data_IF_594107796994
#
_entry.id   IF_594107796994
#
_cell.length_a   1.000
_cell.length_b   1.000
_cell.length_c   1.000
_cell.angle_alpha   90.00
_cell.angle_beta   90.00
_cell.angle_gamma   90.00
#
_symmetry.space_group_name_H-M   'P 1'
#
loop_
_entity.id
_entity.type
_entity.pdbx_description
1 polymer ?
#
# COMPACT_ATOMS: atom_id res chain seq x y z
N UNK A 1 -26.02 -9.44 -31.75
CA UNK A 1 -24.86 -8.54 -32.35
C UNK A 1 -24.84 -6.93 -31.95
N UNK A 2 -25.72 -6.83 -30.76
CA UNK A 2 -26.03 -5.50 -30.38
C UNK A 2 -24.88 -4.37 -29.28
N UNK A 3 -24.14 -5.43 -28.90
CA UNK A 3 -22.86 -4.73 -27.99
C UNK A 3 -22.03 -3.89 -28.18
N UNK A 4 -21.61 -4.01 -30.02
CA UNK A 4 -20.69 -3.24 -30.20
C UNK A 4 -20.40 -1.90 -30.26
N UNK A 5 -22.28 -1.40 -31.14
CA UNK A 5 -22.85 -0.17 -31.25
C UNK A 5 -22.67 0.47 -29.64
N UNK A 6 -23.40 -0.24 -28.69
CA UNK A 6 -23.27 0.46 -27.45
C UNK A 6 -21.60 0.72 -26.58
N UNK A 7 -20.99 -0.22 -27.40
CA UNK A 7 -19.24 -0.07 -26.34
C UNK A 7 -19.05 1.77 -27.03
N UNK A 8 -19.31 1.76 -28.78
CA UNK A 8 -18.78 2.54 -29.32
C UNK A 8 -19.24 4.39 -28.46
N UNK A 9 -20.67 4.42 -28.10
CA UNK A 9 -21.04 5.42 -27.46
C UNK A 9 -20.74 5.29 -26.30
N UNK A 10 -20.36 4.82 -25.39
CA UNK A 10 -19.80 4.98 -23.97
C UNK A 10 -18.60 5.44 -24.61
N UNK A 11 -17.37 5.22 -25.12
CA UNK A 11 -16.19 5.84 -25.38
C UNK A 11 -16.49 7.07 -26.04
N UNK A 12 -17.30 7.28 -26.76
CA UNK A 12 -17.48 8.97 -27.09
C UNK A 12 -17.88 9.98 -25.95
N UNK A 13 -18.91 9.11 -25.39
CA UNK A 13 -19.52 10.06 -24.29
C UNK A 13 -18.40 10.25 -23.04
N UNK A 14 -17.16 9.11 -22.62
CA UNK A 14 -16.32 9.71 -21.96
C UNK A 14 -15.48 11.01 -23.02
N UNK A 15 -15.24 10.50 -23.75
CA UNK A 15 -14.04 11.70 -24.90
C UNK A 15 -15.19 12.79 -24.67
N UNK A 16 -16.81 13.28 -24.80
CA UNK A 16 -17.29 14.43 -24.45
C UNK A 16 -16.85 14.77 -22.93
N UNK A 17 -16.83 14.21 -21.87
CA UNK A 17 -16.94 14.35 -20.64
C UNK A 17 -15.53 14.82 -20.30
N UNK A 18 -14.92 14.25 -21.12
CA UNK A 18 -13.08 14.90 -20.28
C UNK A 18 -13.20 16.52 -21.27
N UNK A 19 -13.66 16.20 -22.29
CA UNK A 19 -13.80 17.79 -23.29
C UNK A 19 -14.23 18.98 -22.35
N UNK A 20 -15.38 18.67 -22.02
CA UNK A 20 -16.50 19.38 -21.02
C UNK A 20 -15.34 19.44 -19.53
N UNK A 21 -14.95 18.66 -19.44
CA UNK A 21 -14.38 18.80 -17.66
C UNK A 21 -13.07 20.22 -18.15
N UNK A 22 -12.10 19.96 -19.51
CA UNK A 22 -11.17 20.63 -19.65
C UNK A 22 -11.98 22.11 -20.33
N UNK A 23 -12.91 22.07 -20.78
CA UNK A 23 -13.67 23.30 -21.12
C UNK A 23 -14.18 24.26 -19.81
N UNK A 24 -14.69 23.41 -18.45
CA UNK A 24 -15.22 24.02 -17.68
C UNK A 24 -14.18 24.85 -16.98
N UNK A 25 -12.74 24.21 -16.71
CA UNK A 25 -11.84 24.59 -15.96
C UNK A 25 -11.32 25.61 -16.36
N UNK A 26 -11.36 25.80 -17.95
CA UNK A 26 -10.73 27.44 -18.36
C UNK A 26 -11.77 28.22 -18.44
N UNK A 27 -12.95 28.39 -18.03
CA UNK A 27 -13.82 29.27 -17.92
C UNK A 27 -14.17 29.83 -16.69
N UNK A 28 -13.02 28.97 -15.43
CA UNK A 28 -13.07 29.12 -14.34
C UNK A 28 -11.68 29.61 -14.10
N UNK A 29 -10.41 30.25 -14.70
CA UNK A 29 -8.88 30.75 -14.43
C UNK A 29 -8.86 31.97 -15.40
N UNK A 30 -8.91 33.05 -14.64
CA UNK A 30 -8.63 34.28 -15.50
C UNK A 30 -6.61 34.00 -14.91
N UNK A 31 -5.72 34.15 -15.91
CA UNK A 31 -4.91 34.04 -15.81
C UNK A 31 -3.56 33.61 -17.13
N UNK A 32 -3.15 34.41 -17.29
CA UNK A 32 -2.32 34.24 -18.54
C UNK A 32 -0.93 33.24 -18.40
N UNK A 33 -0.91 32.28 -18.96
CA UNK A 33 0.43 32.26 -19.35
C UNK A 33 0.94 30.56 -19.62
N UNK A 34 -0.29 29.52 -19.05
CA UNK A 34 -0.09 28.48 -19.61
C UNK A 34 -0.64 27.56 -21.28
N UNK A 35 -1.09 28.15 -21.92
CA UNK A 35 -2.39 27.99 -23.25
C UNK A 35 -1.51 27.22 -24.17
N UNK A 36 -0.32 26.68 -24.45
CA UNK A 36 0.44 26.10 -25.17
C UNK A 36 0.58 24.71 -24.81
N UNK A 37 1.20 24.40 -23.79
CA UNK A 37 1.36 23.48 -22.94
C UNK A 37 0.32 22.29 -22.64
N UNK A 38 -0.78 23.33 -22.02
CA UNK A 38 -2.07 22.16 -21.99
C UNK A 38 -2.87 22.02 -23.02
N UNK A 39 -2.81 22.35 -24.15
CA UNK A 39 -3.20 22.42 -25.35
C UNK A 39 -2.51 21.46 -26.26
N UNK A 40 -0.99 21.12 -26.13
CA UNK A 40 -0.81 19.96 -26.57
C UNK A 40 -1.00 18.63 -25.59
N UNK A 41 -0.69 18.66 -24.39
CA UNK A 41 -1.11 17.81 -23.33
C UNK A 41 -2.51 17.05 -23.77
N UNK A 42 -3.36 17.74 -24.12
CA UNK A 42 -4.85 17.86 -24.29
C UNK A 42 -5.29 16.82 -25.68
N UNK A 43 -4.34 17.57 -27.08
CA UNK A 43 -3.87 17.14 -28.06
C UNK A 43 -3.43 15.68 -28.27
N UNK A 44 -2.58 15.45 -26.97
CA UNK A 44 -1.88 14.03 -27.32
C UNK A 44 -2.88 13.26 -26.10
N UNK A 45 -3.66 13.36 -25.88
CA UNK A 45 -4.23 12.68 -24.79
C UNK A 45 -6.27 12.18 -25.77
N UNK A 46 -6.18 13.57 -26.46
CA UNK A 46 -6.95 13.28 -27.88
C UNK A 46 -6.97 12.31 -28.81
N UNK A 47 -5.36 12.05 -29.31
CA UNK A 47 -4.71 11.36 -30.36
C UNK A 47 -4.30 9.81 -29.82
N UNK A 48 -3.98 9.61 -28.25
CA UNK A 48 -3.98 8.42 -27.53
C UNK A 48 -5.40 7.72 -28.06
N UNK A 49 -6.50 8.37 -26.97
CA UNK A 49 -7.68 7.74 -27.28
C UNK A 49 -8.22 7.44 -28.24
N UNK A 50 -8.43 8.17 -29.38
CA UNK A 50 -8.58 7.95 -30.77
C UNK A 50 -7.82 6.21 -31.45
N UNK A 51 -6.52 6.42 -31.10
CA UNK A 51 -5.92 5.09 -31.10
C UNK A 51 -6.15 3.88 -30.70
N UNK A 52 -7.01 3.96 -29.14
CA UNK A 52 -7.08 3.13 -28.70
C UNK A 52 -8.66 2.98 -29.41
N UNK A 53 -9.71 3.61 -29.92
CA UNK A 53 -10.67 3.04 -30.75
C UNK A 53 -10.52 2.26 -31.70
N UNK A 54 -9.21 2.10 -32.58
CA UNK A 54 -9.37 1.53 -33.25
C UNK A 54 -8.50 -0.42 -33.32
N UNK A 55 -8.47 -0.22 -31.45
CA UNK A 55 -8.09 -1.33 -31.15
C UNK A 55 -9.03 -2.55 -30.56
N UNK A 56 -8.83 -3.98 -30.39
CA UNK A 56 -9.33 -4.78 -29.27
C UNK A 56 -10.11 -4.08 -28.00
N UNK A 57 -11.29 -4.09 -27.70
CA UNK A 57 -11.68 -3.87 -26.63
C UNK A 57 -10.79 -4.36 -25.56
N UNK A 58 -10.28 -6.02 -25.74
CA UNK A 58 -9.53 -6.45 -24.71
C UNK A 58 -8.05 -5.71 -24.13
N UNK A 59 -6.92 -5.51 -25.84
CA UNK A 59 -6.48 -4.80 -25.81
C UNK A 59 -6.40 -2.98 -24.83
N UNK A 60 -7.11 -2.56 -25.64
CA UNK A 60 -7.48 -1.12 -24.85
C UNK A 60 -7.28 -1.53 -23.19
N UNK A 61 -8.14 -2.36 -23.00
CA UNK A 61 -8.24 -2.54 -21.31
C UNK A 61 -7.25 -2.62 -20.58
N UNK A 62 -6.65 -3.58 -21.18
CA UNK A 62 -4.94 -4.25 -20.55
C UNK A 62 -4.36 -3.07 -20.98
N UNK A 63 -4.05 -2.05 -22.09
CA UNK A 63 -3.35 -0.81 -21.77
C UNK A 63 -3.73 0.25 -20.62
N UNK A 64 -5.02 0.18 -20.57
CA UNK A 64 -5.29 1.33 -19.49
C UNK A 64 -4.92 1.03 -18.04
N UNK A 65 -4.91 -0.32 -18.02
CA UNK A 65 -4.54 -0.89 -16.67
C UNK A 65 -2.98 -0.85 -16.29
N UNK A 66 -2.12 -1.32 -17.47
CA UNK A 66 -0.58 -1.17 -17.62
C UNK A 66 -0.29 0.26 -16.91
N UNK A 67 -0.84 1.46 -17.99
CA UNK A 67 -1.11 2.88 -17.46
C UNK A 67 -1.27 3.17 -16.22
N UNK A 68 -2.24 2.89 -15.70
CA UNK A 68 -2.64 3.30 -14.04
C UNK A 68 -1.25 2.54 -13.04
N UNK A 69 -1.08 1.22 -13.33
CA UNK A 69 -0.39 0.79 -12.41
C UNK A 69 1.17 1.58 -13.00
N UNK A 70 1.70 1.90 -14.04
CA UNK A 70 2.37 2.67 -13.79
C UNK A 70 2.71 4.33 -13.53
N UNK A 71 1.56 4.60 -13.31
CA UNK A 71 1.08 5.94 -12.49
C UNK A 71 1.15 5.93 -11.15
N UNK A 72 0.01 4.78 -10.40
CA UNK A 72 -0.02 4.30 -9.55
C UNK A 72 1.55 4.30 -8.59
N UNK A 73 2.90 3.26 -9.50
CA UNK A 73 3.87 3.72 -9.09
C UNK A 73 4.65 4.82 -8.95
N UNK A 74 4.89 5.73 -9.93
CA UNK A 74 5.22 6.83 -10.08
C UNK A 74 5.10 8.27 -9.00
N UNK A 75 3.69 7.72 -8.31
CA UNK A 75 3.29 8.51 -7.36
C UNK A 75 3.67 8.04 -5.94
N UNK A 76 4.13 6.70 -6.02
CA UNK A 76 5.39 5.94 -4.87
C UNK A 76 5.94 6.31 -4.55
N UNK A 77 7.06 6.75 -5.85
CA UNK A 77 8.05 6.47 -5.68
C UNK A 77 8.80 8.44 -5.34
N UNK A 78 7.51 9.47 -5.89
CA UNK A 78 7.51 10.26 -5.74
C UNK A 78 7.56 10.21 -4.15
N UNK A 79 6.48 10.03 -4.06
CA UNK A 79 6.48 10.10 -1.81
C UNK A 79 7.56 9.31 -1.53
N UNK A 80 8.12 8.26 -2.00
CA UNK A 80 9.05 7.95 -1.58
C UNK A 80 10.08 9.00 -0.92
N UNK A 81 10.24 9.61 -2.18
CA UNK A 81 11.86 10.41 -2.59
C UNK A 81 11.24 11.64 -1.43
N UNK A 82 10.02 12.34 -1.00
CA UNK A 82 9.92 13.60 -0.17
C UNK A 82 10.05 12.74 0.82
N UNK A 83 9.60 11.90 1.49
CA UNK A 83 9.72 11.37 2.79
C UNK A 83 11.76 11.53 3.30
N UNK A 84 12.24 10.42 2.24
CA UNK A 84 13.87 10.69 2.32
C UNK A 84 14.31 11.60 2.25
N UNK A 85 13.95 12.26 1.37
CA UNK A 85 15.03 14.12 1.50
C UNK A 85 14.22 14.59 2.22
N UNK A 86 13.70 14.60 3.61
CA UNK A 86 13.08 15.37 4.79
C UNK A 86 12.38 16.29 3.97
N UNK A 87 11.28 16.60 3.23
CA UNK A 87 10.34 17.72 2.59
C UNK A 87 8.89 17.17 3.34
N UNK A 88 8.78 16.02 3.30
CA UNK A 88 7.59 15.68 4.42
C UNK A 88 8.25 14.77 5.69
N UNK A 89 7.87 15.20 6.75
CA UNK A 89 8.68 14.55 8.06
C UNK A 89 7.36 13.25 8.05
N UNK A 90 8.10 12.11 7.80
CA UNK A 90 7.49 10.69 7.92
C UNK A 90 6.78 10.52 9.58
N UNK A 91 7.15 11.00 10.45
CA UNK A 91 6.86 10.94 11.39
C UNK A 91 5.25 12.12 11.59
N UNK A 92 5.20 12.81 11.12
CA UNK A 92 3.92 13.45 10.56
C UNK A 92 2.97 12.89 10.17
N UNK A 93 2.67 11.71 9.28
CA UNK A 93 2.06 10.90 8.90
C UNK A 93 1.44 9.82 9.45
N UNK A 94 2.30 9.08 10.96
CA UNK A 94 1.82 8.41 11.56
C UNK A 94 0.80 8.92 12.49
N UNK A 95 -0.67 8.44 11.51
CA UNK A 95 -1.70 8.79 12.35
C UNK A 95 -2.97 8.06 12.39
N UNK A 96 -3.32 8.05 13.57
CA UNK A 96 -4.53 7.39 13.93
C UNK A 96 -4.07 5.33 13.55
N UNK A 97 -2.75 5.15 15.02
CA UNK A 97 -2.04 4.27 14.33
C UNK A 97 -1.70 3.30 15.41
N UNK A 98 -1.48 1.62 15.61
CA UNK A 98 -0.54 1.36 16.24
C UNK A 98 0.51 0.17 15.67
N UNK A 99 1.75 0.50 16.36
CA UNK A 99 3.00 -0.63 15.75
C UNK A 99 2.93 -1.77 16.89
N UNK A 100 2.90 -2.85 15.96
CA UNK A 100 3.32 -3.91 16.90
C UNK A 100 4.52 -4.76 16.24
N UNK A 101 5.14 -5.23 17.29
CA UNK A 101 6.24 -6.38 16.84
C UNK A 101 7.22 -6.76 17.96
N UNK A 102 8.61 -7.47 17.33
CA UNK A 102 9.81 -7.53 18.18
C UNK A 102 10.40 -6.68 18.50
N UNK A 103 11.70 -7.14 19.28
CA UNK A 103 12.48 -6.34 19.20
C UNK A 103 13.44 -5.19 18.88
N UNK A 104 12.91 -5.45 17.31
CA UNK A 104 13.62 -4.47 16.30
C UNK A 104 12.52 -3.41 16.15
N UNK A 105 11.21 -3.78 16.24
CA UNK A 105 9.87 -2.75 16.55
C UNK A 105 10.32 -1.70 17.23
N UNK A 106 10.24 -2.40 18.56
CA UNK A 106 10.70 -1.47 20.40
C UNK A 106 11.78 -0.44 19.49
N UNK A 107 12.43 -0.44 19.12
CA UNK A 107 13.42 0.77 18.62
C UNK A 107 12.49 2.02 18.47
N UNK A 108 11.51 1.88 17.64
CA UNK A 108 10.48 3.14 17.73
C UNK A 108 10.37 4.08 18.54
N UNK A 109 10.02 3.48 19.53
CA UNK A 109 9.88 4.20 20.92
C UNK A 109 11.12 4.64 21.48
N UNK A 110 11.58 3.58 21.54
CA UNK A 110 13.19 3.63 22.53
C UNK A 110 14.02 4.91 22.15
N UNK A 111 14.13 4.70 20.66
CA UNK A 111 14.64 6.17 20.33
C UNK A 111 13.79 7.48 20.26
N UNK A 112 12.69 7.55 20.86
CA UNK A 112 11.78 8.55 20.74
C UNK A 112 10.92 8.88 19.62
N UNK A 113 11.22 8.32 18.28
CA UNK A 113 10.28 8.54 17.16
C UNK A 113 8.75 7.97 17.40
N UNK A 114 8.41 7.27 17.85
CA UNK A 114 6.74 6.95 18.06
C UNK A 114 6.53 7.19 19.20
N UNK A 115 5.05 7.65 20.04
CA UNK A 115 4.68 7.06 21.26
C UNK A 115 4.76 5.86 21.73
N UNK A 116 5.12 5.54 23.11
CA UNK A 116 5.12 4.43 23.26
C UNK A 116 4.04 3.94 23.89
N UNK A 117 2.60 4.76 23.94
CA UNK A 117 1.57 3.75 23.52
C UNK A 117 0.74 3.37 22.53
N UNK A 118 1.51 3.78 21.49
CA UNK A 118 1.33 3.58 19.99
C UNK A 118 2.05 1.94 19.84
N UNK A 119 3.22 1.91 20.69
CA UNK A 119 4.43 0.81 20.01
C UNK A 119 4.47 0.05 20.93
N UNK A 120 3.20 -1.53 20.62
CA UNK A 120 3.17 -2.55 21.65
C UNK A 120 4.22 -3.24 21.16
N UNK A 121 5.34 -3.12 21.45
CA UNK A 121 6.41 -4.25 21.00
C UNK A 121 7.55 -4.44 21.62
N UNK A 122 7.88 -5.94 22.06
CA UNK A 122 8.30 -6.24 23.14
C UNK A 122 9.65 -7.06 22.37
N UNK A 123 10.90 -7.06 23.36
CA UNK A 123 12.08 -7.93 22.62
C UNK A 123 11.45 -9.42 23.30
N UNK A 124 11.98 -10.29 22.00
CA UNK A 124 11.65 -11.74 21.70
C UNK A 124 10.40 -11.91 21.49
N UNK A 125 9.00 -10.94 21.52
CA UNK A 125 7.91 -11.82 20.84
C UNK A 125 7.88 -12.19 19.71
N UNK A 126 7.01 -13.23 19.55
CA UNK A 126 6.37 -13.79 18.29
C UNK A 126 5.21 -13.21 17.88
N UNK A 127 4.39 -13.89 16.96
CA UNK A 127 2.91 -13.68 16.47
C UNK A 127 1.96 -14.18 17.54
N UNK A 128 2.99 -15.10 18.63
CA UNK A 128 1.95 -14.94 20.04
C UNK A 128 1.98 -14.32 20.67
N UNK A 129 2.75 -13.65 20.79
CA UNK A 129 2.39 -11.86 21.71
C UNK A 129 1.40 -11.46 20.82
N UNK A 130 1.40 -10.93 19.50
CA UNK A 130 0.55 -9.97 19.20
C UNK A 130 -1.09 -10.42 19.59
N UNK A 131 -1.63 -11.93 19.32
CA UNK A 131 -1.94 -12.32 20.02
C UNK A 131 -3.08 -11.80 21.41
N UNK A 132 -2.30 -12.24 22.18
CA UNK A 132 -2.20 -11.40 23.96
C UNK A 132 -2.04 -9.57 23.81
N UNK A 133 -2.22 -9.06 22.38
CA UNK A 133 -2.25 -7.56 22.37
C UNK A 133 -3.50 -7.05 21.95
N UNK A 134 -4.49 -8.28 21.47
CA UNK A 134 -5.59 -8.11 20.69
C UNK A 134 -6.53 -7.05 21.76
N UNK A 135 -6.80 -7.56 22.82
CA UNK A 135 -7.19 -6.19 23.40
C UNK A 135 -6.62 -4.69 23.61
N UNK A 136 -5.43 -4.80 23.79
CA UNK A 136 -5.02 -3.28 23.48
C UNK A 136 -5.22 -2.67 22.74
N UNK A 137 -4.60 -3.65 21.07
CA UNK A 137 -5.18 -2.99 20.05
C UNK A 137 -6.90 -2.49 19.55
N UNK A 138 -7.36 -3.33 20.10
CA UNK A 138 -9.24 -2.93 20.35
C UNK A 138 -9.34 -1.91 20.67
N UNK A 139 -8.22 -1.77 22.15
CA UNK A 139 -9.17 -0.44 22.98
C UNK A 139 -8.55 0.99 22.42
N UNK A 140 -7.54 0.69 21.68
CA UNK A 140 -6.91 2.19 20.44
C UNK A 140 -7.60 2.34 19.49
N UNK A 141 -8.49 1.57 19.22
CA UNK A 141 -9.32 1.72 18.10
C UNK A 141 -8.34 2.48 16.44
N UNK A 142 -7.20 2.00 16.34
CA UNK A 142 -6.87 2.37 15.05
C UNK A 142 -7.11 2.38 13.53
N UNK A 143 -6.75 3.28 12.97
CA UNK A 143 -7.56 2.70 11.41
C UNK A 143 -6.51 2.28 10.74
N UNK A 144 -4.94 2.27 11.48
CA UNK A 144 -3.64 1.37 10.50
C UNK A 144 -3.06 0.73 11.94
N UNK A 145 -2.86 -0.80 11.69
CA UNK A 145 -2.33 -1.65 12.18
C UNK A 145 -0.77 -1.98 11.75
N UNK A 146 0.73 -1.78 12.23
CA UNK A 146 1.52 -2.02 11.79
C UNK A 146 1.96 -3.47 12.17
N UNK A 147 2.25 -4.04 11.75
CA UNK A 147 2.89 -5.68 12.63
C UNK A 147 4.04 -6.23 11.26
N UNK A 148 5.18 -6.07 13.08
CA UNK A 148 6.92 -6.12 12.50
C UNK A 148 7.23 -7.14 13.38
N UNK A 149 6.71 -8.82 13.01
CA UNK A 149 7.23 -9.47 13.83
C UNK A 149 8.00 -10.43 12.62
N UNK A 150 8.65 -12.01 13.19
CA UNK A 150 8.74 -13.02 12.59
C UNK A 150 10.86 -13.16 12.72
N UNK A 151 11.36 -12.54 13.25
CA UNK A 151 12.60 -13.02 13.76
C UNK A 151 12.75 -14.18 14.54
N UNK A 152 12.46 -13.66 15.52
CA UNK A 152 12.12 -15.07 16.91
C UNK A 152 10.89 -15.84 15.95
N UNK A 153 10.09 -15.83 15.50
CA UNK A 153 9.04 -16.59 14.93
C UNK A 153 9.54 -18.14 14.31
N UNK A 154 10.90 -16.91 13.09
CA UNK A 154 11.98 -18.07 12.17
C UNK A 154 12.86 -19.37 13.58
N UNK A 155 13.42 -18.40 14.07
CA UNK A 155 14.28 -18.87 15.48
C UNK A 155 13.88 -19.76 16.25
N UNK A 156 12.98 -19.78 17.15
CA UNK A 156 12.26 -21.07 17.61
C UNK A 156 11.70 -22.07 17.46
N UNK A 157 11.26 -21.58 16.17
CA UNK A 157 10.86 -23.08 15.60
C UNK A 157 9.68 -23.68 16.39
N UNK A 158 8.77 -22.82 16.53
CA UNK A 158 7.40 -23.39 16.78
C UNK A 158 6.57 -23.95 15.90
N UNK A 159 6.97 -23.02 14.54
CA UNK A 159 6.17 -23.85 13.38
C UNK A 159 7.14 -24.23 12.63
N UNK A 160 7.34 -25.30 12.12
CA UNK A 160 7.76 -26.22 11.39
C UNK A 160 8.10 -25.92 9.67
N UNK A 161 7.02 -25.08 9.49
CA UNK A 161 7.18 -24.78 8.07
C UNK A 161 6.41 -23.54 8.02
N UNK A 162 6.65 -22.41 6.48
CA UNK A 162 6.41 -21.60 6.83
C UNK A 162 4.89 -21.25 6.62
N UNK A 163 4.20 -22.67 6.16
CA UNK A 163 3.04 -22.77 5.52
C UNK A 163 2.01 -22.47 7.24
N UNK A 164 2.77 -23.18 8.29
CA UNK A 164 2.11 -23.23 9.55
C UNK A 164 1.98 -22.40 10.14
N UNK A 165 3.23 -21.18 10.22
CA UNK A 165 3.38 -19.78 10.53
C UNK A 165 2.41 -18.68 10.22
N UNK A 166 2.15 -18.81 8.90
CA UNK A 166 1.06 -18.20 8.20
C UNK A 166 -0.55 -18.49 8.52
N UNK A 167 -0.46 -20.07 8.63
CA UNK A 167 -1.69 -20.39 9.00
C UNK A 167 -2.10 -20.05 10.46
N UNK A 168 -1.36 -19.98 11.49
CA UNK A 168 -1.59 -19.25 12.73
C UNK A 168 -1.58 -17.79 12.82
N UNK A 169 -0.99 -17.60 11.66
CA UNK A 169 -0.98 -15.55 11.68
C UNK A 169 -2.33 -15.33 10.95
N UNK A 170 -2.65 -15.52 10.03
CA UNK A 170 -4.72 -15.64 9.63
C UNK A 170 -5.40 -15.84 10.18
N UNK A 171 -5.61 -16.40 11.22
CA UNK A 171 -6.10 -16.92 13.01
C UNK A 171 -6.51 -15.50 13.56
N UNK A 172 -5.23 -15.04 14.02
CA UNK A 172 -4.81 -13.94 14.42
C UNK A 172 -5.43 -12.24 14.31
N UNK A 173 -5.03 -12.72 12.88
CA UNK A 173 -5.42 -11.23 12.09
C UNK A 173 -6.82 -11.53 11.56
N UNK A 174 -7.61 -12.67 11.57
CA UNK A 174 -9.31 -12.77 11.43
C UNK A 174 -9.90 -12.31 13.38
N UNK A 175 -8.99 -12.54 13.95
CA UNK A 175 -9.74 -12.15 15.23
C UNK A 175 -9.28 -10.31 15.29
N UNK A 176 -8.56 -10.26 14.91
CA UNK A 176 -8.60 -8.32 14.76
C UNK A 176 -9.47 -8.27 14.06
N UNK A 177 -9.88 -8.32 12.64
CA UNK A 177 -10.74 -8.13 11.53
C UNK A 177 -12.38 -7.97 11.94
N UNK A 178 -12.46 -9.42 13.33
CA UNK A 178 -13.54 -9.14 13.44
C UNK A 178 -14.07 -8.54 14.79
N UNK A 179 -12.87 -7.54 15.13
CA UNK A 179 -13.42 -6.19 16.24
C UNK A 179 -13.19 -5.29 15.60
N UNK A 180 -12.05 -4.90 14.38
CA UNK A 180 -11.75 -3.99 13.73
C UNK A 180 -12.06 -3.90 12.49
N UNK A 181 -13.28 -4.23 11.93
CA UNK A 181 -13.59 -4.26 10.36
C UNK A 181 -13.13 -3.54 9.06
N UNK A 182 -12.49 -2.44 9.52
CA UNK A 182 -12.30 -1.05 8.70
C UNK A 182 -11.25 -0.80 9.44
N UNK A 183 -10.38 -1.68 9.77
CA UNK A 183 -8.95 -1.47 9.98
C UNK A 183 -8.08 -2.10 9.04
N UNK A 184 -6.85 -1.17 8.42
CA UNK A 184 -5.82 -1.70 7.71
C UNK A 184 -5.23 -2.00 8.33
N UNK A 185 -4.72 -3.46 7.96
CA UNK A 185 -3.23 -4.19 8.61
C UNK A 185 -2.28 -4.34 7.90
N UNK A 186 -0.86 -3.54 8.37
CA UNK A 186 0.14 -3.62 6.98
C UNK A 186 1.41 -4.70 7.92
N UNK A 187 1.65 -5.59 7.43
CA UNK A 187 2.64 -6.75 7.50
C UNK A 187 4.02 -6.70 6.96
N UNK A 188 4.67 -5.86 7.80
CA UNK A 188 6.20 -5.80 7.61
C UNK A 188 7.10 -7.42 7.19
N UNK A 189 7.41 -7.58 5.73
CA UNK A 189 8.46 -8.16 5.45
C UNK A 189 9.28 -8.71 6.83
N UNK A 190 9.87 -9.84 7.17
CA UNK A 190 10.51 -9.74 8.07
C UNK A 190 12.07 -9.23 7.97
N UNK A 191 12.70 -7.90 8.73
CA UNK A 191 13.88 -7.41 8.42
C UNK A 191 15.24 -9.01 8.22
N UNK A 192 15.97 -9.19 6.82
CA UNK A 192 16.77 -10.12 7.53
C UNK A 192 18.00 -10.21 8.53
N UNK A 193 18.36 -11.19 8.68
CA UNK A 193 19.44 -11.32 9.65
C UNK A 193 21.04 -11.49 8.89
N UNK A 194 21.79 -10.45 9.26
CA UNK A 194 22.91 -10.60 8.53
C UNK A 194 24.31 -11.48 9.54
N UNK A 195 25.14 -11.67 9.10
CA UNK A 195 26.52 -12.09 9.74
C UNK A 195 26.92 -10.96 11.00
N UNK A 196 27.20 -11.41 12.08
CA UNK A 196 27.39 -12.75 12.64
C UNK A 196 26.09 -13.76 13.12
N UNK A 197 24.66 -13.37 12.96
CA UNK A 197 23.92 -13.66 13.42
C UNK A 197 23.25 -14.88 13.22
N UNK A 198 23.74 -15.27 11.97
CA UNK A 198 23.55 -16.93 11.11
C UNK A 198 24.67 -17.58 12.50
N UNK A 199 25.70 -17.33 13.13
CA UNK A 199 26.25 -18.43 14.12
C UNK A 199 25.19 -18.78 15.24
N UNK A 200 24.21 -17.57 15.85
CA UNK A 200 23.24 -17.96 16.52
C UNK A 200 21.88 -18.98 16.73
N UNK A 201 21.96 -18.62 15.13
CA UNK A 201 20.38 -19.42 14.38
C UNK A 201 20.99 -19.37 12.98
N UNK A 202 20.79 -20.83 12.41
CA UNK A 202 20.46 -20.80 11.11
C UNK A 202 19.09 -21.09 10.24
N UNK A 203 18.19 -21.06 11.20
CA UNK A 203 16.77 -20.95 10.78
C UNK A 203 17.07 -19.55 10.06
N UNK A 204 17.42 -19.03 10.57
CA UNK A 204 16.96 -17.30 9.76
C UNK A 204 17.75 -17.30 8.39
N UNK A 205 18.09 -18.25 7.82
CA UNK A 205 18.64 -18.51 6.38
C UNK A 205 17.15 -18.51 5.33
N UNK A 206 16.05 -18.95 6.57
CA UNK A 206 14.92 -19.16 5.74
C UNK A 206 13.61 -18.02 6.22
N UNK A 207 14.26 -16.98 6.37
CA UNK A 207 13.21 -15.78 6.29
C UNK A 207 13.02 -15.46 5.16
N UNK A 208 13.58 -15.68 3.75
CA UNK A 208 13.03 -15.47 2.27
C UNK A 208 11.63 -15.90 2.33
N UNK A 209 11.79 -17.34 2.68
CA UNK A 209 10.74 -18.14 2.51
C UNK A 209 9.30 -18.21 4.02
N UNK A 210 9.53 -17.39 4.69
CA UNK A 210 8.59 -16.87 5.46
C UNK A 210 7.80 -15.50 5.16
N UNK A 211 8.65 -14.72 4.67
CA UNK A 211 8.33 -13.74 4.14
C UNK A 211 7.72 -13.78 3.13
N UNK A 212 8.22 -14.67 1.73
CA UNK A 212 6.88 -14.87 1.02
C UNK A 212 5.55 -15.03 1.17
N UNK A 213 5.50 -16.11 2.28
CA UNK A 213 4.47 -16.90 2.84
C UNK A 213 3.27 -16.02 3.22
N UNK A 214 4.35 -15.06 3.97
CA UNK A 214 3.28 -13.44 4.41
C UNK A 214 2.65 -13.05 3.39
N UNK A 215 3.63 -12.60 2.91
CA UNK A 215 2.88 -12.02 1.44
C UNK A 215 2.11 -12.97 0.18
N UNK A 216 1.94 -13.54 0.16
CA UNK A 216 0.51 -14.22 0.07
C UNK A 216 -0.70 -14.76 0.52
N UNK A 217 -0.66 -15.02 2.06
CA UNK A 217 -1.43 -14.67 2.85
C UNK A 217 -1.71 -12.87 2.76
N UNK A 218 -1.45 -12.51 2.63
CA UNK A 218 -1.58 -10.78 2.55
C UNK A 218 -2.42 -10.62 1.16
N UNK A 219 -1.77 -11.13 -0.04
CA UNK A 219 -2.53 -11.00 -1.31
C UNK A 219 -4.23 -11.61 -1.19
N UNK A 220 -4.53 -12.59 -0.20
CA UNK A 220 -5.25 -13.13 -0.17
C UNK A 220 -6.14 -12.95 0.94
N UNK A 221 -6.02 -12.02 1.79
CA UNK A 221 -6.77 -11.29 2.91
C UNK A 221 -7.28 -10.09 2.23
N UNK A 222 -8.79 -9.43 2.95
CA UNK A 222 -8.75 -8.41 2.57
C UNK A 222 -8.54 -7.33 4.21
N UNK A 223 -8.31 -6.06 3.47
CA UNK A 223 -7.61 -4.74 4.35
C UNK A 223 -6.08 -5.42 5.25
N UNK A 224 -5.44 -6.53 4.47
CA UNK A 224 -3.82 -6.61 4.67
C UNK A 224 -2.90 -6.52 3.77
N UNK A 225 -2.13 -5.92 4.17
CA UNK A 225 -0.68 -5.49 2.95
C UNK A 225 0.36 -5.99 3.51
N UNK A 226 1.22 -6.31 2.05
CA UNK A 226 2.18 -6.28 2.44
C UNK A 226 3.45 -5.61 2.24
N UNK A 227 4.01 -4.78 3.63
CA UNK A 227 5.32 -4.09 3.24
C UNK A 227 6.40 -4.94 3.10
N UNK A 228 6.75 -4.68 1.67
CA UNK A 228 8.59 -5.30 1.28
C UNK A 228 9.36 -4.45 1.98
N UNK A 229 10.71 -5.07 2.79
CA UNK A 229 11.20 -4.34 3.04
C UNK A 229 13.08 -4.43 2.46
N UNK A 230 12.63 -5.63 1.85
CA UNK A 230 14.08 -5.80 1.03
C UNK A 230 15.08 -5.03 0.27
N UNK A 231 14.08 -3.94 -0.40
CA UNK A 231 15.52 -3.07 -1.03
C UNK A 231 16.17 -1.79 -0.15
N UNK A 232 15.07 -1.50 1.33
CA UNK A 232 16.23 -0.37 1.95
C UNK A 232 16.76 -1.47 3.11
N UNK A 233 16.24 -2.92 3.37
CA UNK A 233 17.36 -3.32 3.90
C UNK A 233 18.61 -3.92 3.34
N UNK A 234 18.50 -4.22 1.79
CA UNK A 234 20.08 -3.89 1.44
C UNK A 234 20.59 -2.41 0.62
N UNK A 235 19.95 -1.48 0.94
CA UNK A 235 20.09 0.04 0.63
C UNK A 235 20.91 0.35 1.40
N UNK A 236 20.53 0.43 2.90
CA UNK A 236 20.90 0.61 4.09
C UNK A 236 21.73 -0.60 5.03
N UNK A 237 22.26 -1.61 4.14
CA UNK A 237 23.13 -2.77 5.09
C UNK A 237 23.55 -2.33 6.25
N UNK A 238 24.62 -0.92 5.96
CA UNK A 238 25.31 -0.61 6.93
C UNK A 238 25.22 0.11 8.76
N UNK A 239 23.58 0.12 8.16
CA UNK A 239 22.81 0.63 9.84
C UNK A 239 22.64 -0.76 10.24
N UNK A 240 22.73 -1.84 9.70
CA UNK A 240 22.62 -2.86 11.28
C UNK A 240 24.11 -2.63 12.09
N UNK A 241 23.31 -3.00 13.90
CA UNK A 241 23.96 -3.48 14.48
C UNK A 241 25.56 -4.86 14.67
N UNK A 242 26.27 -4.66 15.14
CA UNK A 242 27.51 -5.94 15.16
C UNK A 242 26.88 -6.96 15.01
N UNK A 243 25.67 -7.11 15.95
CA UNK A 243 25.44 -8.40 16.11
C UNK A 243 24.22 -9.13 14.95
N UNK A 244 24.36 -8.26 13.86
CA UNK A 244 23.65 -8.59 12.57
C UNK A 244 22.62 -9.00 12.53
N UNK A 245 21.42 -8.66 13.79
CA UNK A 245 19.91 -8.68 14.44
C UNK A 245 19.17 -7.46 14.32
N UNK A 246 19.70 -6.70 14.53
CA UNK A 246 19.04 -5.33 15.68
C UNK A 246 19.92 -4.34 14.46
N UNK A 247 18.89 -3.04 14.06
CA UNK A 247 19.36 -2.12 13.37
C UNK A 247 19.49 -0.92 14.33
N UNK A 248 20.55 0.29 13.49
CA UNK A 248 21.20 1.31 13.91
C UNK A 248 19.62 2.40 14.23
N UNK A 249 19.82 3.26 15.36
CA UNK A 249 18.82 4.66 15.23
C UNK A 249 18.46 5.24 13.55
N UNK A 250 19.14 5.25 13.10
CA UNK A 250 19.32 5.83 11.82
C UNK A 250 18.54 5.43 10.42
N UNK A 251 18.38 3.82 10.81
CA UNK A 251 17.42 3.04 10.00
C UNK A 251 16.00 3.25 10.04
N UNK A 252 15.67 3.76 11.43
CA UNK A 252 14.36 3.84 11.76
C UNK A 252 13.51 4.83 10.62
N UNK A 253 14.30 6.00 10.38
CA UNK A 253 13.36 6.65 8.83
C UNK A 253 13.07 6.43 8.34
N UNK A 254 13.88 5.31 7.74
CA UNK A 254 13.80 4.47 6.27
C UNK A 254 12.66 4.07 5.62
N UNK A 255 13.09 2.65 7.20
CA UNK A 255 11.90 1.88 7.78
C UNK A 255 10.39 2.64 7.78
N UNK A 256 9.92 3.81 8.42
CA UNK A 256 9.08 4.40 8.77
C UNK A 256 8.71 5.02 7.43
N UNK A 257 9.56 5.32 6.45
CA UNK A 257 9.18 5.84 5.20
C UNK A 257 8.46 4.78 4.10
N UNK A 258 9.10 3.46 4.43
CA UNK A 258 8.41 2.45 3.72
C UNK A 258 7.34 1.87 4.24
N UNK A 259 7.12 2.35 5.67
CA UNK A 259 5.65 1.52 5.97
C UNK A 259 4.44 2.71 5.51
N UNK A 260 5.07 3.81 5.81
CA UNK A 260 3.97 5.02 5.50
C UNK A 260 4.27 5.39 3.65
N UNK A 261 4.97 5.17 2.97
CA UNK A 261 4.60 4.74 1.48
C UNK A 261 3.54 3.61 0.77
N UNK A 262 3.26 2.94 1.81
CA UNK A 262 2.41 1.34 1.45
C UNK A 262 0.96 2.04 2.32
N UNK A 263 0.53 2.64 3.49
CA UNK A 263 -0.21 3.44 3.62
C UNK A 263 -0.64 4.44 2.60
N UNK A 264 -0.01 5.36 2.06
CA UNK A 264 -0.45 5.88 0.58
C UNK A 264 -0.30 5.23 -0.81
N UNK A 265 0.19 4.23 -0.79
CA UNK A 265 0.05 3.44 -2.08
C UNK A 265 -1.69 3.00 -1.69
N UNK A 266 -1.76 2.01 -0.87
CA UNK A 266 -3.67 2.05 -0.46
C UNK A 266 -4.48 2.82 -1.01
N UNK A 267 -4.22 4.04 0.11
CA UNK A 267 -5.51 5.01 -0.31
C UNK A 267 -5.43 5.48 -1.65
N UNK A 268 -4.31 5.70 -2.60
CA UNK A 268 -4.21 6.24 -3.96
C UNK A 268 -5.16 4.91 -4.69
N UNK A 269 -4.92 3.44 -4.42
CA UNK A 269 -5.96 2.59 -5.20
C UNK A 269 -7.48 2.83 -4.87
N UNK A 270 -7.75 2.96 -2.94
CA UNK A 270 -9.43 3.11 -2.74
C UNK A 270 -9.83 4.24 -3.47
N UNK A 271 -9.21 5.49 -3.76
CA UNK A 271 -9.41 6.78 -4.50
C UNK A 271 -9.97 6.25 -6.06
N UNK A 272 -9.22 5.56 -6.43
CA UNK A 272 -9.22 5.21 -8.35
C UNK A 272 -10.03 4.53 -8.20
N UNK A 273 -10.20 3.22 -7.21
CA UNK A 273 -12.18 1.96 -7.08
C UNK A 273 -12.86 3.53 -7.38
N UNK A 274 -13.11 4.20 -6.37
CA UNK A 274 -13.98 4.88 -6.16
C UNK A 274 -14.22 5.65 -7.16
N UNK A 275 -13.37 6.63 -7.92
CA UNK A 275 -13.34 7.06 -9.30
C UNK A 275 -14.32 6.87 -10.34
N UNK A 276 -13.90 4.85 -10.20
CA UNK A 276 -14.06 4.16 -11.68
C UNK A 276 -15.45 3.67 -11.23
N UNK A 277 -15.93 3.40 -10.26
CA UNK A 277 -17.28 3.07 -9.78
C UNK A 277 -18.35 4.25 -10.20
N UNK A 278 -17.56 5.59 -9.83
CA UNK A 278 -18.86 6.49 -9.81
C UNK A 278 -19.01 7.16 -11.72
N UNK A 279 -17.80 7.11 -12.25
CA UNK A 279 -17.65 6.92 -13.62
C UNK A 279 -18.73 5.47 -14.26
N UNK A 280 -18.67 4.95 -13.55
CA UNK A 280 -19.44 3.37 -14.11
C UNK A 280 -21.26 3.62 -13.61
N UNK A 281 -21.61 3.92 -12.48
CA UNK A 281 -22.75 4.27 -11.75
C UNK A 281 -23.56 5.49 -12.87
N UNK A 282 -22.57 6.17 -12.93
CA UNK A 282 -23.76 7.83 -13.89
C UNK A 282 -23.89 7.94 -14.88
N UNK A 283 -23.90 6.36 -15.58
CA UNK A 283 -24.28 5.89 -16.70
C UNK A 283 -25.49 4.87 -16.70
N UNK A 284 -25.94 4.72 -15.80
CA UNK A 284 -27.30 4.24 -15.25
C UNK A 284 -28.32 5.12 -15.17
N UNK A 285 -28.33 6.54 -15.40
CA UNK A 285 -29.71 7.07 -14.56
C UNK A 285 -30.36 7.80 -15.71
N UNK A 286 -29.62 7.73 -16.98
CA UNK A 286 -30.35 8.28 -18.14
C UNK A 286 -31.10 7.80 -19.11
N UNK A 287 -32.22 6.54 -18.82
CA UNK A 287 -33.20 6.35 -19.96
C UNK A 287 -34.53 5.79 -18.60
N UNK A 288 -35.41 6.29 -18.88
CA UNK A 288 -36.51 6.75 -18.72
C UNK A 288 -37.32 8.00 -18.95
N UNK A 289 -37.74 8.49 -20.00
CA UNK A 289 -38.68 9.30 -19.77
C UNK A 289 -39.12 9.02 -21.98
N UNK A 290 -40.35 8.53 -21.43
CA UNK A 290 -40.90 8.60 -23.26
C UNK A 290 -41.95 9.60 -22.55
N UNK A 291 -42.39 10.62 -23.73
CA UNK A 291 -43.74 11.40 -23.57
C UNK A 291 -44.78 10.81 -23.91
N UNK A 292 -45.41 10.74 -22.67
CA UNK A 292 -47.03 10.24 -23.96
C UNK A 292 -47.40 11.33 -24.61
N UNK A 293 -48.17 10.51 -25.53
CA UNK A 293 -49.10 11.04 -26.36
C UNK A 293 -50.40 10.21 -26.63
#
# INVERSE_FOLDING_TARGET
MPHKKYRSILLAGVIILVVLIAVATRLGSNGNTDTAEESAEISQGVAFLTGLEAKDPADVDQILKEQRLQRLQEMRDERMRQLESGEISVWSLFEDYVLCGDSRAVGFSFFGFLPEDRVLAESGATILKLEERIPDIVALNPSNIFLCYGLNDVSIGIWPTPEDYVAQYAEIIAEIQAQLPDANIFISSILPARDPAFQKSTAWYNIPQYSSAVKGMCDSTAHCYYVDNDAIADEYASLWEVDGIHVQRDFYPHWAANLITEVYSVSLEDEDAQTTQAASSGDSGASSAEPDN
#
